data_IF_727457078786
#
_entry.id   IF_727457078786
#
_cell.length_a   1.000
_cell.length_b   1.000
_cell.length_c   1.000
_cell.angle_alpha   90.00
_cell.angle_beta   90.00
_cell.angle_gamma   90.00
#
_symmetry.space_group_name_H-M   'P 1'
#
loop_
_entity.id
_entity.type
_entity.pdbx_description
1 polymer ?
#
# COMPACT_ATOMS: atom_id res chain seq x y z
N UNK A 1 -5.00 1.05 1.73
CA UNK A 1 -3.55 0.78 2.24
C UNK A 1 -2.83 1.99 1.03
N UNK A 2 -1.86 2.57 1.63
CA UNK A 2 -1.05 3.28 0.69
C UNK A 2 0.35 2.84 0.99
N UNK A 3 1.46 2.48 -0.07
CA UNK A 3 2.57 1.85 0.42
C UNK A 3 3.54 2.43 -1.01
N UNK A 4 4.27 3.83 0.19
CA UNK A 4 5.36 4.70 -0.74
C UNK A 4 6.54 4.71 0.10
N UNK A 5 7.61 4.77 -1.02
CA UNK A 5 8.86 5.57 -0.55
C UNK A 5 9.43 5.33 -2.13
N UNK A 6 10.92 5.58 -2.53
CA UNK A 6 11.97 5.51 -3.40
C UNK A 6 11.97 4.15 -3.99
N UNK A 7 12.37 3.95 -4.74
CA UNK A 7 12.76 2.61 -5.77
C UNK A 7 14.26 2.01 -4.86
N UNK A 8 14.05 0.51 -4.80
CA UNK A 8 15.25 -0.43 -3.97
C UNK A 8 14.79 -0.06 -2.54
N UNK A 9 13.83 0.79 -1.80
CA UNK A 9 13.25 0.87 -0.54
C UNK A 9 12.70 -0.17 0.35
N UNK A 10 12.50 -1.58 -0.31
CA UNK A 10 11.52 -2.15 0.18
C UNK A 10 10.34 -2.15 0.23
N UNK A 11 9.51 -1.44 -0.53
CA UNK A 11 8.14 -1.43 -1.47
C UNK A 11 7.40 -2.90 -1.58
N UNK A 12 8.01 -3.67 -2.63
CA UNK A 12 7.15 -5.10 -2.88
C UNK A 12 7.55 -6.12 -2.21
N UNK A 13 8.71 -5.84 -1.38
CA UNK A 13 8.88 -6.84 -0.35
C UNK A 13 7.97 -6.84 0.85
N UNK A 14 7.79 -5.72 1.32
CA UNK A 14 6.90 -5.26 2.21
C UNK A 14 5.14 -5.93 2.22
N UNK A 15 4.53 -5.71 0.29
CA UNK A 15 3.48 -5.54 0.01
C UNK A 15 3.68 -7.21 0.25
N UNK A 16 4.30 -8.34 -0.40
CA UNK A 16 4.26 -9.47 -0.29
C UNK A 16 4.59 -10.22 1.14
N UNK A 17 5.27 -9.21 1.93
CA UNK A 17 5.29 -10.05 3.15
C UNK A 17 3.76 -9.54 4.15
N UNK A 18 3.02 -8.64 4.01
CA UNK A 18 1.40 -8.45 4.45
C UNK A 18 1.02 -9.50 3.38
N UNK A 19 1.03 -9.94 2.25
CA UNK A 19 0.45 -10.46 1.52
C UNK A 19 0.46 -12.14 1.99
N UNK A 20 1.94 -12.75 2.47
CA UNK A 20 2.00 -13.63 3.33
C UNK A 20 1.20 -14.01 4.36
N UNK A 21 1.56 -13.06 4.94
CA UNK A 21 0.56 -13.32 6.73
C UNK A 21 -0.69 -13.23 6.71
N UNK A 22 -1.58 -12.43 5.40
CA UNK A 22 -2.93 -12.19 5.07
C UNK A 22 -3.41 -13.14 3.98
N UNK A 23 -2.89 -14.20 3.70
CA UNK A 23 -2.90 -14.72 2.41
C UNK A 23 -4.23 -15.89 2.66
N UNK A 24 -4.21 -16.28 4.03
CA UNK A 24 -5.36 -16.93 4.30
C UNK A 24 -6.72 -16.44 4.91
N UNK A 25 -6.78 -14.92 4.50
CA UNK A 25 -8.42 -14.05 4.65
C UNK A 25 -8.42 -13.85 3.35
N UNK A 26 -8.16 -14.07 2.22
CA UNK A 26 -8.65 -13.70 1.33
C UNK A 26 -8.70 -14.89 0.32
N UNK A 27 -9.82 -14.88 -0.68
CA UNK A 27 -10.51 -15.59 -1.36
C UNK A 27 -9.75 -15.66 -2.63
N UNK A 28 -9.09 -14.70 -3.12
CA UNK A 28 -8.33 -14.21 -4.44
C UNK A 28 -7.60 -13.20 -3.90
N UNK A 29 -6.05 -12.93 -4.58
CA UNK A 29 -5.47 -11.83 -4.88
C UNK A 29 -5.32 -11.75 -6.19
N UNK A 30 -5.47 -10.23 -6.93
CA UNK A 30 -4.95 -9.64 -7.51
C UNK A 30 -4.49 -8.21 -7.63
N UNK A 31 -2.85 -8.28 -8.73
CA UNK A 31 -2.14 -7.81 -8.78
C UNK A 31 -1.89 -6.99 -10.00
N UNK A 32 -2.41 -6.43 -10.40
CA UNK A 32 -2.64 -5.21 -11.35
C UNK A 32 -0.77 -4.10 -11.51
N UNK A 33 -0.49 -4.43 -12.79
CA UNK A 33 1.07 -3.80 -13.19
C UNK A 33 0.90 -3.32 -14.33
N UNK A 34 1.99 -2.78 -14.50
CA UNK A 34 2.68 -2.33 -15.93
C UNK A 34 3.14 -3.51 -16.84
N UNK A 35 4.20 -4.18 -15.73
CA UNK A 35 4.90 -5.32 -16.55
C UNK A 35 5.21 -6.14 -15.15
N UNK A 36 4.98 -7.50 -15.16
CA UNK A 36 5.14 -8.87 -15.14
C UNK A 36 6.76 -8.46 -14.32
N UNK A 37 6.77 -9.33 -12.76
CA UNK A 37 7.96 -9.09 -11.86
C UNK A 37 8.21 -10.61 -11.56
N UNK A 38 9.33 -10.81 -11.31
CA UNK A 38 9.68 -12.48 -10.79
C UNK A 38 9.26 -12.98 -9.95
N UNK A 39 8.94 -11.73 -8.79
CA UNK A 39 8.79 -11.97 -7.93
C UNK A 39 6.86 -12.00 -8.01
N UNK A 40 6.22 -11.81 -8.43
CA UNK A 40 4.74 -12.31 -8.88
C UNK A 40 4.61 -13.23 -9.48
N UNK A 41 6.05 -13.95 -10.16
CA UNK A 41 5.99 -15.21 -10.36
C UNK A 41 5.68 -16.80 -8.96
N UNK A 42 6.82 -15.96 -8.34
CA UNK A 42 7.50 -17.09 -7.19
C UNK A 42 6.05 -16.60 -6.37
N UNK A 43 5.18 -15.33 -6.42
CA UNK A 43 4.28 -15.33 -5.47
C UNK A 43 2.74 -16.08 -5.75
N UNK A 44 2.24 -16.25 -7.40
CA UNK A 44 1.94 -17.84 -7.40
C UNK A 44 1.86 -18.88 -7.08
N UNK A 45 3.43 -18.60 -7.11
CA UNK A 45 3.79 -20.65 -7.31
C UNK A 45 3.54 -21.14 -5.84
N UNK A 46 3.70 -20.05 -4.65
CA UNK A 46 3.73 -19.85 -3.07
C UNK A 46 2.00 -19.85 -2.25
N UNK A 47 1.49 -19.16 -3.48
CA UNK A 47 -0.44 -19.15 -2.87
C UNK A 47 -1.06 -19.28 -3.32
N UNK A 48 -2.25 -19.63 -3.54
CA UNK A 48 -3.25 -20.33 -4.26
C UNK A 48 -4.28 -18.69 -4.60
N UNK A 49 -4.47 -18.73 -5.93
CA UNK A 49 -5.79 -17.61 -6.35
C UNK A 49 -5.36 -16.46 -6.23
N UNK A 50 -3.94 -16.37 -6.81
CA UNK A 50 -3.14 -15.02 -7.09
C UNK A 50 -3.00 -14.86 -8.51
N UNK A 51 -3.60 -13.60 -8.96
CA UNK A 51 -3.74 -13.59 -10.29
C UNK A 51 -2.75 -12.19 -10.86
N UNK A 52 -2.16 -12.21 -11.75
CA UNK A 52 -1.86 -11.02 -12.32
C UNK A 52 -2.42 -10.69 -13.37
N UNK A 53 -2.60 -9.52 -13.45
CA UNK A 53 -2.88 -8.58 -14.50
C UNK A 53 -1.67 -7.51 -15.32
N UNK A 54 -1.35 -7.36 -16.29
CA UNK A 54 -0.43 -6.66 -17.25
C UNK A 54 -0.96 -5.46 -17.76
N UNK A 55 -0.28 -5.06 -18.00
CA UNK A 55 -0.45 -3.71 -19.10
C UNK A 55 -0.96 -2.54 -18.82
N UNK A 56 -1.16 -2.52 -17.34
CA UNK A 56 -1.69 -1.39 -16.49
C UNK A 56 -3.23 -1.63 -16.53
N UNK A 57 -3.76 -3.00 -17.21
CA UNK A 57 -5.44 -3.20 -16.90
C UNK A 57 -5.86 -2.98 -14.96
N UNK A 58 -6.90 -2.43 -15.31
CA UNK A 58 -7.34 -3.14 -13.74
C UNK A 58 -8.78 -3.45 -14.19
N UNK A 59 -9.05 -4.59 -13.90
CA UNK A 59 -10.58 -4.93 -14.29
C UNK A 59 -12.15 -3.85 -13.44
N UNK A 60 -12.97 -4.50 -13.80
CA UNK A 60 -14.00 -3.59 -13.10
C UNK A 60 -14.43 -4.59 -11.89
N UNK A 61 -14.90 -3.94 -10.66
CA UNK A 61 -15.33 -4.56 -9.52
C UNK A 61 -16.16 -5.74 -9.87
N UNK A 62 -17.29 -5.23 -11.14
CA UNK A 62 -18.31 -6.08 -11.34
C UNK A 62 -17.92 -7.55 -11.75
N UNK A 63 -17.09 -7.52 -12.32
CA UNK A 63 -16.84 -8.96 -12.73
C UNK A 63 -15.92 -10.04 -11.89
N UNK A 64 -16.02 -9.61 -10.34
CA UNK A 64 -16.06 -10.39 -8.84
C UNK A 64 -17.35 -10.68 -8.59
N UNK A 65 -17.62 -11.25 -7.55
CA UNK A 65 -18.42 -11.26 -6.76
C UNK A 65 -18.34 -10.72 -5.38
N UNK A 66 -19.28 -9.64 -5.08
CA UNK A 66 -19.23 -9.53 -3.62
C UNK A 66 -19.28 -10.05 -2.39
N UNK A 67 -19.50 -11.34 -2.10
CA UNK A 67 -19.50 -11.94 -0.88
C UNK A 67 -18.56 -12.77 -0.43
N UNK A 68 -17.24 -12.89 -1.43
CA UNK A 68 -15.86 -13.13 -0.38
C UNK A 68 -15.09 -12.05 -0.66
N UNK A 69 -14.08 -12.09 0.32
CA UNK A 69 -13.10 -10.87 0.79
C UNK A 69 -11.55 -11.55 -0.20
N UNK A 70 -11.45 -10.38 -0.91
CA UNK A 70 -10.07 -10.37 -2.10
C UNK A 70 -9.33 -9.18 -2.17
N UNK A 71 -8.09 -9.11 -2.06
CA UNK A 71 -6.67 -8.56 -2.21
C UNK A 71 -6.80 -8.02 -3.58
N UNK A 72 -6.99 -6.61 -3.97
CA UNK A 72 -6.56 -5.89 -5.30
C UNK A 72 -5.24 -4.60 -4.85
N UNK A 73 -4.01 -5.21 -5.42
CA UNK A 73 -2.85 -4.43 -5.62
C UNK A 73 -2.39 -3.85 -6.89
N UNK A 74 -2.39 -2.17 -6.67
CA UNK A 74 -1.90 -1.56 -7.67
C UNK A 74 -0.66 -1.66 -7.37
N UNK A 75 0.56 -1.98 -8.51
CA UNK A 75 1.75 -1.71 -8.23
C UNK A 75 2.34 -0.32 -9.50
N UNK A 76 2.90 0.37 -9.03
CA UNK A 76 3.22 1.48 -9.66
C UNK A 76 2.63 1.87 -11.14
N UNK A 77 1.34 2.13 -10.77
CA UNK A 77 0.25 2.44 -12.15
C UNK A 77 0.13 3.66 -12.34
N UNK A 78 0.72 4.31 -11.48
CA UNK A 78 1.05 6.36 -11.30
C UNK A 78 1.01 7.36 -12.26
N UNK A 79 1.60 6.90 -13.49
CA UNK A 79 1.77 7.04 -14.87
C UNK A 79 0.55 6.67 -15.78
N UNK A 80 -0.27 5.34 -15.24
CA UNK A 80 -1.25 5.23 -16.20
C UNK A 80 -2.39 6.35 -17.00
N UNK A 81 -3.12 6.42 -17.84
CA UNK A 81 -3.99 7.47 -17.77
C UNK A 81 -5.01 7.50 -16.92
N UNK A 82 -5.33 8.69 -17.18
CA UNK A 82 -6.66 9.66 -15.84
C UNK A 82 -8.37 8.26 -15.63
N UNK A 83 -8.42 7.77 -17.16
CA UNK A 83 -8.90 6.57 -17.00
C UNK A 83 -9.20 5.57 -15.85
N UNK A 84 -7.79 5.06 -16.20
CA UNK A 84 -6.87 4.04 -15.56
C UNK A 84 -6.98 4.40 -13.76
N UNK A 85 -6.72 5.66 -13.47
CA UNK A 85 -6.97 6.13 -12.21
C UNK A 85 -7.95 6.51 -11.76
N UNK A 86 -8.95 7.02 -12.48
CA UNK A 86 -10.21 6.90 -11.99
C UNK A 86 -11.01 5.79 -11.58
N UNK A 87 -10.83 4.56 -12.30
CA UNK A 87 -11.24 3.34 -11.81
C UNK A 87 -10.37 2.66 -10.81
N UNK A 88 -9.53 2.77 -10.38
CA UNK A 88 -8.42 3.01 -8.79
C UNK A 88 -9.08 3.72 -7.95
N UNK A 89 -9.57 4.91 -8.28
CA UNK A 89 -9.99 5.69 -7.10
C UNK A 89 -11.60 4.89 -6.82
N UNK A 90 -12.09 4.58 -7.68
CA UNK A 90 -13.41 4.13 -7.40
C UNK A 90 -13.38 2.56 -6.75
N UNK A 91 -12.35 1.46 -6.73
CA UNK A 91 -11.87 0.85 -5.58
C UNK A 91 -11.62 1.31 -4.49
N UNK A 92 -11.14 2.47 -3.87
CA UNK A 92 -10.50 3.06 -3.23
C UNK A 92 -11.88 3.69 -2.30
N UNK A 93 -12.66 4.30 -3.18
CA UNK A 93 -14.18 4.87 -2.69
C UNK A 93 -15.35 3.65 -2.42
N UNK A 94 -15.25 2.33 -3.26
CA UNK A 94 -16.62 1.94 -2.74
C UNK A 94 -16.18 0.24 -2.58
N UNK A 95 -14.91 -0.12 -3.11
CA UNK A 95 -14.48 -1.70 -3.01
C UNK A 95 -14.53 -2.47 -1.87
N UNK A 96 -14.47 -1.81 -0.52
CA UNK A 96 -14.36 -2.45 0.73
C UNK A 96 -16.05 -2.87 1.16
N UNK A 97 -17.42 -2.17 0.28
CA UNK A 97 -18.69 -2.66 0.04
C UNK A 97 -18.68 -3.49 -0.70
N UNK A 98 -17.92 -4.73 -1.98
CA UNK A 98 -17.50 -5.55 -2.63
C UNK A 98 -16.53 -6.60 -2.20
N UNK A 99 -16.65 -6.53 -1.01
CA UNK A 99 -15.45 -7.23 -0.57
C UNK A 99 -14.17 -6.89 -0.83
N UNK A 100 -13.91 -5.95 -1.56
CA UNK A 100 -12.41 -5.59 -1.68
C UNK A 100 -11.32 -4.89 -0.57
N UNK A 101 -9.92 -5.44 -0.36
CA UNK A 101 -9.23 -4.63 0.42
C UNK A 101 -8.35 -4.22 -0.90
N UNK A 102 -7.74 -2.71 -0.51
CA UNK A 102 -6.89 -2.35 -1.87
C UNK A 102 -5.29 -1.71 -1.27
N UNK A 103 -4.68 -1.85 -1.94
CA UNK A 103 -3.29 -1.64 -2.01
C UNK A 103 -2.55 -0.90 -2.88
N UNK A 104 -2.28 0.36 -2.59
CA UNK A 104 -1.57 1.12 -4.14
C UNK A 104 -0.34 1.21 -3.52
N UNK A 105 0.92 0.70 -4.39
CA UNK A 105 2.48 1.08 -4.34
C UNK A 105 3.03 1.81 -5.40
N UNK A 106 3.49 2.81 -4.67
CA UNK A 106 4.23 4.14 -5.29
C UNK A 106 5.23 4.27 -5.07
N UNK A 107 5.90 4.87 -6.26
CA UNK A 107 7.89 5.63 -5.44
C UNK A 107 7.49 6.78 -4.93
N UNK A 108 6.23 7.69 -4.94
CA UNK A 108 5.99 8.84 -4.28
C UNK A 108 5.06 8.76 -3.56
N UNK A 109 4.68 8.77 -2.30
CA UNK A 109 2.90 9.30 -1.50
C UNK A 109 2.81 10.51 -1.88
N UNK A 110 3.44 11.66 -2.28
CA UNK A 110 2.52 12.40 -3.33
C UNK A 110 1.98 12.23 -4.49
N UNK A 111 2.45 11.49 -5.41
CA UNK A 111 2.28 10.83 -6.80
C UNK A 111 1.12 10.40 -6.56
N UNK A 112 0.94 9.53 -5.37
CA UNK A 112 -0.83 8.44 -4.99
C UNK A 112 -1.67 9.83 -5.49
N UNK A 113 -2.92 9.80 -6.37
CA UNK A 113 -4.00 10.48 -6.23
C UNK A 113 -4.53 11.32 -4.79
N UNK A 114 -4.83 11.92 -4.45
CA UNK A 114 -5.17 12.55 -3.35
C UNK A 114 -6.63 11.70 -3.11
N UNK A 115 -7.75 11.76 -3.51
CA UNK A 115 -8.73 10.48 -3.54
C UNK A 115 -8.30 9.21 -3.16
N UNK A 116 -7.21 8.70 -3.46
CA UNK A 116 -6.62 7.31 -2.60
C UNK A 116 -6.32 7.53 -1.39
N UNK A 117 -5.34 8.27 -1.08
CA UNK A 117 -4.76 8.66 0.25
C UNK A 117 -5.59 8.72 1.20
N UNK A 118 -6.91 9.58 1.07
CA UNK A 118 -7.68 10.20 2.07
C UNK A 118 -8.75 8.76 2.15
N UNK A 119 -8.70 8.28 1.15
CA UNK A 119 -9.50 7.27 1.23
C UNK A 119 -8.84 6.09 2.35
N UNK A 120 -7.43 6.15 2.39
CA UNK A 120 -6.49 4.86 3.19
C UNK A 120 -6.81 4.96 4.29
N UNK A 121 -7.06 3.63 4.96
CA UNK A 121 -6.78 3.40 6.29
C UNK A 121 -5.72 3.60 6.93
N UNK A 122 -4.23 2.92 6.22
CA UNK A 122 -2.77 2.39 6.60
C UNK A 122 -2.08 3.53 5.52
N UNK A 123 -1.19 3.89 5.81
CA UNK A 123 -0.34 4.43 5.00
C UNK A 123 1.14 3.82 5.52
N UNK A 124 2.11 3.04 4.84
CA UNK A 124 2.94 2.18 4.63
C UNK A 124 4.31 2.98 3.65
N UNK A 125 5.28 3.52 4.98
CA UNK A 125 6.69 4.24 4.48
C UNK A 125 7.82 3.59 4.40
N UNK A 126 8.69 3.02 3.24
CA UNK A 126 10.11 2.82 3.02
C UNK A 126 11.04 3.50 3.43
N UNK A 127 12.03 3.18 3.55
CA UNK A 127 13.43 4.01 3.26
C UNK A 127 13.54 5.18 2.57
N UNK A 128 14.93 6.16 2.83
CA UNK A 128 14.88 7.20 1.83
C UNK A 128 13.89 8.18 1.79
N UNK A 129 13.10 8.72 2.20
CA UNK A 129 12.12 9.72 2.20
C UNK A 129 13.51 11.18 2.93
N UNK A 130 12.68 11.93 2.23
CA UNK A 130 13.26 13.13 2.55
C UNK A 130 12.74 14.00 3.99
N UNK A 131 13.40 14.75 4.37
CA UNK A 131 13.24 15.66 5.57
C UNK A 131 11.66 16.57 4.97
N UNK A 132 11.87 16.46 3.88
CA UNK A 132 10.65 17.60 3.41
C UNK A 132 9.60 17.09 3.39
N UNK A 133 9.99 15.39 2.78
CA UNK A 133 8.25 14.53 1.92
C UNK A 133 7.74 14.04 3.57
N UNK A 134 8.83 13.92 4.68
CA UNK A 134 8.04 13.60 6.05
C UNK A 134 7.47 14.20 6.79
N UNK A 135 7.73 15.69 6.57
CA UNK A 135 6.52 17.21 6.92
C UNK A 135 5.44 17.24 6.55
N UNK A 136 5.53 17.08 5.06
CA UNK A 136 4.44 17.19 4.31
C UNK A 136 3.12 16.09 4.89
N UNK A 137 4.13 14.46 4.45
CA UNK A 137 3.42 13.48 4.93
C UNK A 137 2.62 13.20 6.09
N UNK A 138 3.25 13.53 7.07
CA UNK A 138 3.14 13.91 8.58
C UNK A 138 1.67 15.05 8.88
N UNK A 139 1.42 15.92 7.63
CA UNK A 139 0.76 17.02 7.72
C UNK A 139 -0.44 16.53 7.14
N UNK A 140 -0.42 14.99 6.39
CA UNK A 140 -1.86 14.78 6.13
C UNK A 140 -2.61 14.26 7.12
N UNK A 141 -2.02 13.75 7.73
CA UNK A 141 -2.45 12.99 9.29
C UNK A 141 -2.94 14.06 10.58
N UNK A 142 -3.78 13.48 11.00
CA UNK A 142 -4.03 13.70 12.63
C UNK A 142 -3.21 13.04 13.39
N UNK A 143 -1.86 14.39 13.96
CA UNK A 143 -1.00 13.49 14.86
C UNK A 143 -0.89 14.78 16.17
N UNK A 144 -0.60 13.85 17.24
CA UNK A 144 -0.79 14.88 18.36
C UNK A 144 0.80 15.33 18.66
N UNK A 145 1.35 14.94 17.87
CA UNK A 145 3.40 14.84 18.08
C UNK A 145 3.81 15.51 17.41
N UNK A 146 4.74 16.46 17.83
CA UNK A 146 5.86 16.94 16.88
C UNK A 146 6.32 16.56 16.44
N UNK A 147 6.24 16.77 15.15
CA UNK A 147 7.07 17.01 13.74
C UNK A 147 8.97 16.29 13.88
N UNK A 148 9.33 16.49 14.76
CA UNK A 148 10.58 16.20 14.91
C UNK A 148 10.51 14.45 15.70
N UNK A 149 9.75 14.76 16.56
CA UNK A 149 9.82 13.08 17.13
C UNK A 149 9.12 12.22 15.87
N UNK A 150 8.00 12.54 15.01
CA UNK A 150 7.92 11.62 14.53
C UNK A 150 9.18 11.24 12.94
N UNK A 151 9.76 12.08 12.76
CA UNK A 151 11.18 11.94 12.13
C UNK A 151 12.05 11.28 12.51
N UNK A 152 12.11 11.40 14.16
CA UNK A 152 13.03 10.18 14.90
C UNK A 152 12.82 9.07 14.63
N UNK A 153 11.67 8.56 15.36
CA UNK A 153 10.67 7.17 15.08
C UNK A 153 10.68 6.97 13.85
N UNK A 154 10.73 7.39 12.60
CA UNK A 154 10.66 7.34 11.50
C UNK A 154 12.42 7.10 10.87
N UNK A 155 13.64 7.56 11.31
CA UNK A 155 14.74 6.86 10.55
C UNK A 155 14.75 5.97 12.07
N UNK A 156 14.33 5.79 13.16
CA UNK A 156 14.85 4.28 14.05
C UNK A 156 14.28 3.21 13.68
N UNK A 157 12.46 3.18 13.07
CA UNK A 157 12.18 2.42 12.40
C UNK A 157 12.58 1.62 11.08
N UNK A 158 13.45 2.52 10.47
CA UNK A 158 13.63 2.20 9.25
C UNK A 158 15.46 2.55 8.79
N UNK A 159 15.65 1.76 10.01
CA UNK A 159 17.32 2.08 10.11
C UNK A 159 18.01 0.77 9.37
N UNK A 160 17.63 -0.59 9.23
CA UNK A 160 17.61 -1.59 8.44
C UNK A 160 17.23 -2.03 7.07
N UNK A 161 17.90 -2.29 6.13
CA UNK A 161 17.72 -2.82 5.12
C UNK A 161 16.25 -3.43 4.84
N UNK A 162 15.42 -2.98 3.98
CA UNK A 162 13.81 -3.60 4.20
C UNK A 162 12.97 -3.64 5.01
N UNK A 163 13.27 -2.11 5.89
CA UNK A 163 12.36 -1.71 7.15
C UNK A 163 11.74 -0.87 7.19
N UNK A 164 10.38 -0.52 7.42
CA UNK A 164 9.09 0.02 7.01
C UNK A 164 8.57 0.69 8.25
N UNK A 165 7.80 1.67 8.12
CA UNK A 165 6.73 2.35 8.88
C UNK A 165 5.75 2.06 8.30
N UNK A 166 4.58 1.16 9.33
CA UNK A 166 2.95 2.02 8.98
C UNK A 166 2.51 2.74 10.02
N UNK A 167 1.68 3.13 9.47
CA UNK A 167 0.88 4.45 9.88
C UNK A 167 -0.01 4.05 9.98
N UNK A 168 -1.41 3.43 11.04
CA UNK A 168 -2.40 3.54 10.94
C UNK A 168 -3.36 4.34 11.23
N UNK A 169 -3.63 5.09 10.65
CA UNK A 169 -4.54 6.24 10.72
C UNK A 169 -6.07 6.18 11.73
N UNK A 170 -6.33 5.26 11.51
CA UNK A 170 -7.94 4.88 12.43
C UNK A 170 -7.71 4.71 13.76
N UNK A 171 -6.47 4.43 14.15
CA UNK A 171 -6.46 3.57 15.16
C UNK A 171 -5.34 4.24 16.32
N UNK A 172 -4.61 5.79 14.98
CA UNK A 172 -3.46 6.40 15.13
C UNK A 172 -2.34 5.56 15.98
N UNK A 173 -2.08 4.55 15.37
CA UNK A 173 -0.96 3.91 16.03
C UNK A 173 0.16 3.95 14.89
N UNK A 174 1.46 3.58 15.11
CA UNK A 174 2.82 3.73 14.45
C UNK A 174 3.25 1.74 14.50
N UNK A 175 3.25 1.45 13.75
CA UNK A 175 4.29 0.00 13.48
C UNK A 175 5.73 0.36 13.10
N UNK A 176 6.20 -0.81 12.96
CA UNK A 176 7.26 -1.26 12.46
C UNK A 176 7.45 -2.60 11.65
N UNK A 177 7.67 -2.38 10.79
CA UNK A 177 7.46 -3.91 9.66
C UNK A 177 5.99 -4.05 9.60
N UNK A 178 4.83 -3.42 10.07
CA UNK A 178 3.60 -3.55 10.06
C UNK A 178 3.03 -5.06 11.66
N UNK A 179 3.84 -5.12 11.76
CA UNK A 179 3.45 -5.90 13.40
C UNK A 179 4.12 -5.10 14.69
N UNK A 180 5.13 -4.92 14.41
CA UNK A 180 5.98 -4.14 15.82
C UNK A 180 5.15 -3.06 16.10
N UNK A 181 4.39 -2.78 17.54
CA UNK A 181 4.22 -1.28 17.95
C UNK A 181 5.09 -0.51 18.33
N UNK A 182 5.16 -0.02 18.03
CA UNK A 182 6.24 1.57 18.11
C UNK A 182 5.48 2.47 18.80
N UNK A 183 4.54 3.08 18.80
CA UNK A 183 3.51 4.52 19.80
C UNK A 183 2.22 4.80 18.86
N UNK A 184 1.57 5.66 19.40
CA UNK A 184 0.81 6.18 19.27
C UNK A 184 0.95 7.66 18.31
N UNK A 185 0.29 7.92 17.56
CA UNK A 185 0.28 8.88 16.24
C UNK A 185 -0.03 10.22 16.92
#
# INVERSE_FOLDING_TARGET
>A
MCVASPSGSGKSNTVLYIIALLSKCFTRIIICTKTNETLYDHLKDTIDNVEVIEEGQVPAMSEYDSETSKLIVFDDLVLEPKKTQAQIGQYFIRGRKAGFSMIYISQSYFGIPKTIRINSQYVILGRNLTSRDLRLISADFPSDRPIKDFMSIYKQATTEKLSTIMMDIINRKIYKNVIEYVCDL
#
